data_IF_428559712564
#
_entry.id   IF_428559712564
#
_cell.length_a   1.000
_cell.length_b   1.000
_cell.length_c   1.000
_cell.angle_alpha   90.00
_cell.angle_beta   90.00
_cell.angle_gamma   90.00
#
_symmetry.space_group_name_H-M   'P 1'
#
loop_
_entity.id
_entity.type
_entity.pdbx_description
1 polymer ?
#
# COMPACT_ATOMS: atom_id res chain seq x y z
N UNK A 1 -21.81 -10.89 -7.68
CA UNK A 1 -22.28 -10.32 -6.90
C UNK A 1 -21.21 -9.23 -5.91
N UNK A 2 -21.38 -8.36 -6.65
CA UNK A 2 -20.68 -7.33 -5.47
C UNK A 2 -21.38 -7.60 -3.75
N UNK A 3 -20.24 -7.71 -2.54
CA UNK A 3 -20.60 -7.52 -1.87
C UNK A 3 -20.73 -6.19 -0.73
N UNK A 4 -21.73 -6.17 -0.03
CA UNK A 4 -21.94 -4.52 0.47
C UNK A 4 -20.60 -4.64 1.18
N UNK A 5 -20.43 -2.83 0.95
CA UNK A 5 -19.14 -2.60 1.96
C UNK A 5 -19.47 -2.77 3.32
N UNK A 6 -18.35 -3.60 4.02
CA UNK A 6 -18.55 -3.60 5.70
C UNK A 6 -18.45 -2.50 6.72
N UNK A 7 -19.04 -2.45 7.28
CA UNK A 7 -19.14 -1.16 8.53
C UNK A 7 -17.54 -0.45 8.73
N UNK A 8 -17.86 0.63 9.37
CA UNK A 8 -16.11 1.20 9.75
C UNK A 8 -15.51 0.49 10.68
N UNK A 9 -14.64 0.00 10.65
CA UNK A 9 -13.78 -0.76 11.88
C UNK A 9 -13.79 -2.04 11.79
N UNK A 10 -14.48 -2.88 11.04
CA UNK A 10 -14.87 -4.25 11.05
C UNK A 10 -13.26 -4.76 10.04
N UNK A 11 -13.16 -6.30 10.31
CA UNK A 11 -12.03 -6.51 9.43
C UNK A 11 -12.62 -7.29 8.25
N UNK A 12 -11.77 -6.46 7.52
CA UNK A 12 -12.55 -7.04 5.79
C UNK A 12 -11.22 -8.32 4.99
N UNK A 13 -10.33 -8.46 5.77
CA UNK A 13 -9.40 -9.28 5.20
C UNK A 13 -8.05 -9.52 6.50
N UNK A 14 -7.36 -10.35 5.79
CA UNK A 14 -6.03 -10.59 6.87
C UNK A 14 -4.94 -11.07 5.55
N UNK A 15 -4.20 -10.15 5.61
CA UNK A 15 -3.28 -10.89 4.72
C UNK A 15 -1.99 -11.61 4.44
N UNK A 16 -1.27 -12.38 3.85
CA UNK A 16 -0.13 -13.22 3.50
C UNK A 16 0.83 -13.04 5.03
N UNK A 17 0.86 -11.73 5.46
CA UNK A 17 1.68 -11.60 6.51
C UNK A 17 0.75 -11.46 7.56
N UNK A 18 -0.16 -11.98 7.88
CA UNK A 18 -1.04 -11.85 9.18
C UNK A 18 -1.91 -10.26 9.66
N UNK A 19 -1.59 -9.49 8.93
CA UNK A 19 -1.74 -8.11 8.79
C UNK A 19 -3.16 -7.87 8.41
N UNK A 20 -3.85 -7.49 9.45
CA UNK A 20 -5.45 -7.25 9.26
C UNK A 20 -5.59 -5.93 8.41
N UNK A 21 -6.30 -5.71 7.82
CA UNK A 21 -7.13 -5.03 7.09
C UNK A 21 -8.56 -4.40 7.28
N UNK A 22 -9.03 -3.39 7.69
CA UNK A 22 -10.26 -2.67 8.06
C UNK A 22 -10.79 -1.74 7.58
N UNK A 23 -12.16 -1.98 7.26
CA UNK A 23 -12.88 -1.07 6.51
C UNK A 23 -12.95 0.01 6.54
N UNK A 24 -12.83 1.05 5.96
CA UNK A 24 -13.00 2.85 6.64
C UNK A 24 -14.58 3.38 6.22
N UNK A 25 -15.41 2.54 5.50
CA UNK A 25 -16.52 2.99 5.14
C UNK A 25 -17.28 3.73 6.44
N UNK A 26 -17.23 5.03 6.51
CA UNK A 26 -18.09 5.70 7.45
C UNK A 26 -19.31 6.03 6.59
N UNK A 27 -20.56 5.39 7.23
CA UNK A 27 -21.81 5.99 6.75
C UNK A 27 -22.14 7.30 7.49
N UNK A 28 -21.35 6.92 8.96
CA UNK A 28 -21.86 8.88 9.67
C UNK A 28 -20.36 9.11 10.03
N UNK A 29 -20.32 10.55 10.20
CA UNK A 29 -18.79 11.42 10.34
C UNK A 29 -18.25 11.11 12.03
N UNK A 30 -17.70 9.72 11.98
CA UNK A 30 -16.91 9.17 12.77
C UNK A 30 -16.10 10.66 12.89
N UNK A 31 -15.14 10.92 13.58
CA UNK A 31 -14.46 11.82 14.53
C UNK A 31 -13.31 10.87 14.02
N UNK A 32 -11.90 11.57 13.32
CA UNK A 32 -11.12 10.75 13.01
C UNK A 32 -9.98 9.91 13.89
N UNK A 33 -10.28 8.79 14.22
CA UNK A 33 -9.31 8.56 15.49
C UNK A 33 -8.08 7.62 14.64
N UNK A 34 -7.01 8.20 15.80
CA UNK A 34 -5.51 7.60 15.63
C UNK A 34 -5.47 6.59 15.48
N UNK A 35 -5.12 5.91 14.64
CA UNK A 35 -4.48 4.08 14.91
C UNK A 35 -3.05 4.00 15.50
N UNK A 36 -2.56 3.23 16.25
CA UNK A 36 -1.48 3.28 16.81
C UNK A 36 -0.84 1.39 17.28
N UNK A 37 0.04 1.43 16.93
CA UNK A 37 0.68 -0.31 17.29
C UNK A 37 1.20 -0.03 18.87
N UNK A 38 1.44 -1.05 19.18
CA UNK A 38 2.43 -1.11 20.82
C UNK A 38 2.09 0.39 22.03
N UNK A 39 0.44 0.46 21.51
CA UNK A 39 -0.03 1.20 22.58
C UNK A 39 0.61 3.13 22.41
N UNK A 40 1.63 2.85 21.88
CA UNK A 40 2.44 4.58 21.41
C UNK A 40 2.70 4.60 19.77
N UNK A 41 2.85 3.68 18.98
CA UNK A 41 3.55 3.99 17.66
C UNK A 41 2.38 4.69 16.96
N UNK A 42 2.53 5.95 16.39
CA UNK A 42 1.71 6.46 15.50
C UNK A 42 1.63 5.42 13.93
N UNK A 43 0.36 4.99 13.95
CA UNK A 43 0.02 4.70 12.23
C UNK A 43 -0.56 5.38 10.93
N UNK A 44 -1.51 6.23 11.48
CA UNK A 44 -2.02 7.15 10.47
C UNK A 44 -3.83 7.20 11.21
N UNK A 45 -4.79 8.09 10.75
CA UNK A 45 -5.85 7.58 10.58
C UNK A 45 -6.61 6.79 10.21
N UNK A 46 -7.35 6.08 11.26
CA UNK A 46 -7.87 5.54 10.98
C UNK A 46 -8.95 5.19 9.76
N UNK A 47 -9.46 4.50 8.49
CA UNK A 47 -8.48 3.28 8.46
C UNK A 47 -8.37 3.29 7.15
N UNK A 48 -7.31 4.28 7.12
CA UNK A 48 -7.06 4.99 5.73
C UNK A 48 -5.85 4.08 5.06
N UNK A 49 -5.64 4.19 3.95
CA UNK A 49 -4.86 2.85 2.77
C UNK A 49 -3.12 3.45 3.30
N UNK A 50 -2.81 4.70 3.28
CA UNK A 50 -1.22 5.27 4.41
C UNK A 50 -1.56 4.31 5.84
N UNK A 51 -2.17 4.60 6.59
CA UNK A 51 -2.24 3.88 7.95
C UNK A 51 -2.38 2.16 7.70
N UNK A 52 -2.94 1.99 6.96
CA UNK A 52 -2.37 0.25 6.34
C UNK A 52 -0.68 -0.38 6.65
N UNK A 53 -0.30 0.72 5.02
CA UNK A 53 1.15 0.31 4.48
C UNK A 53 1.86 0.81 5.79
N UNK A 54 1.48 1.96 6.92
CA UNK A 54 2.52 2.07 7.79
C UNK A 54 2.49 1.50 8.99
N UNK A 55 1.36 0.79 9.25
CA UNK A 55 1.00 -0.49 10.34
C UNK A 55 1.78 -1.57 9.73
N UNK A 56 1.62 -2.05 8.51
CA UNK A 56 2.18 -3.61 8.06
C UNK A 56 3.61 -3.04 8.28
N UNK A 57 4.34 -2.00 7.76
CA UNK A 57 5.35 -2.08 8.15
C UNK A 57 6.02 -1.96 9.20
N UNK A 58 5.78 -1.54 10.01
CA UNK A 58 6.41 -1.43 11.38
C UNK A 58 6.16 -3.11 12.24
N UNK A 59 4.77 -3.50 11.78
CA UNK A 59 4.39 -4.69 12.14
C UNK A 59 5.44 -6.21 11.43
N UNK A 60 5.71 -6.13 10.59
CA UNK A 60 6.32 -6.91 9.95
C UNK A 60 8.31 -6.61 9.80
N UNK A 61 8.63 -5.43 9.79
CA UNK A 61 9.92 -5.02 9.88
C UNK A 61 10.41 -4.41 10.89
N UNK A 62 9.20 -3.65 11.67
CA UNK A 62 9.85 -2.09 12.96
C UNK A 62 10.10 -0.94 11.84
N UNK A 63 9.29 -0.75 10.82
CA UNK A 63 10.20 0.18 9.76
C UNK A 63 8.89 1.02 10.12
N UNK A 64 9.27 2.93 9.96
CA UNK A 64 8.10 3.46 10.13
C UNK A 64 8.49 4.50 8.49
N UNK A 65 7.84 5.76 8.19
CA UNK A 65 7.62 6.85 7.79
C UNK A 65 7.48 7.96 7.84
N UNK A 66 7.73 9.06 7.86
CA UNK A 66 7.47 10.06 7.73
C UNK A 66 5.51 10.77 7.61
N UNK A 67 5.23 11.48 8.18
CA UNK A 67 3.66 11.52 8.01
C UNK A 67 4.09 12.39 6.71
N UNK A 68 2.68 11.96 5.60
CA UNK A 68 2.23 12.39 4.38
C UNK A 68 0.61 12.51 4.44
N UNK A 69 0.15 14.22 3.85
CA UNK A 69 -1.16 14.49 3.88
C UNK A 69 -1.85 13.40 2.96
N UNK A 70 -1.15 13.02 1.64
CA UNK A 70 -1.51 12.46 0.88
C UNK A 70 -1.08 11.09 0.27
N UNK A 71 -1.63 10.32 0.04
CA UNK A 71 -0.99 8.87 -0.82
C UNK A 71 0.00 9.15 -1.56
N UNK A 72 -0.74 9.73 -2.75
CA UNK A 72 0.38 9.75 -4.26
C UNK A 72 1.59 10.57 -3.72
N UNK A 73 1.70 11.41 -2.62
CA UNK A 73 2.79 12.21 -1.96
C UNK A 73 4.33 11.23 -1.56
N UNK A 74 3.73 9.91 -1.41
CA UNK A 74 4.57 8.70 -1.19
C UNK A 74 5.55 8.89 -2.21
N UNK A 75 5.07 8.66 -3.64
CA UNK A 75 5.97 8.35 -4.73
C UNK A 75 6.44 9.83 -5.44
N UNK A 76 5.72 10.99 -5.22
CA UNK A 76 6.00 12.60 -6.01
C UNK A 76 7.23 12.90 -5.22
N UNK A 77 7.02 13.00 -3.64
CA UNK A 77 8.04 13.81 -2.50
C UNK A 77 9.72 13.11 -3.22
N UNK A 78 10.45 14.18 -3.64
CA UNK A 78 11.75 13.81 -3.93
C UNK A 78 12.35 12.73 -2.68
N UNK A 79 12.56 13.04 -1.43
CA UNK A 79 12.35 11.90 -0.35
C UNK A 79 11.35 11.78 0.47
N UNK A 80 11.17 10.80 0.63
CA UNK A 80 10.11 9.90 1.87
C UNK A 80 11.45 9.28 2.79
N UNK A 81 11.62 9.65 4.40
CA UNK A 81 12.36 8.98 4.99
C UNK A 81 11.67 7.38 5.29
N UNK A 82 12.30 6.70 5.20
CA UNK A 82 12.09 5.25 6.15
C UNK A 82 12.37 5.31 7.15
N UNK A 83 12.23 4.86 8.43
CA UNK A 83 13.12 4.73 9.66
C UNK A 83 13.16 3.07 10.01
N UNK A 84 14.51 2.56 10.73
CA UNK A 84 13.60 1.61 11.62
C UNK A 84 13.64 2.19 12.73
N UNK A 85 12.39 1.58 13.62
CA UNK A 85 12.19 2.09 15.05
C UNK A 85 13.01 1.26 16.15
N UNK A 86 13.92 0.78 15.84
CA UNK A 86 14.63 -0.14 16.84
C UNK A 86 16.17 0.70 17.24
N UNK A 87 16.41 0.64 15.55
CA UNK A 87 18.03 0.89 15.41
C UNK A 87 18.05 2.51 14.89
N UNK A 88 16.83 3.21 14.61
CA UNK A 88 17.08 4.66 13.99
C UNK A 88 17.57 5.11 13.12
N UNK A 89 18.05 3.75 12.11
CA UNK A 89 18.81 3.72 10.96
C UNK A 89 17.64 4.22 9.57
N UNK A 90 18.06 4.90 8.74
CA UNK A 90 17.30 5.24 8.09
C UNK A 90 17.41 4.12 7.02
N UNK A 91 16.16 3.67 6.35
CA UNK A 91 16.44 2.77 4.91
C UNK A 91 16.24 3.05 3.94
N UNK A 92 17.74 2.12 3.16
CA UNK A 92 17.92 2.61 1.70
C UNK A 92 16.50 2.24 0.91
N UNK A 93 15.68 2.93 0.00
CA UNK A 93 14.99 2.56 -1.09
C UNK A 93 15.15 3.17 -2.25
N UNK A 94 14.79 2.09 -3.26
CA UNK A 94 14.87 2.48 -5.13
C UNK A 94 12.90 2.79 -5.61
N UNK A 95 12.59 4.23 -5.92
CA UNK A 95 11.41 4.03 -6.66
C UNK A 95 11.21 3.94 -8.09
N UNK A 96 11.07 2.69 -8.70
CA UNK A 96 10.68 2.40 -9.76
C UNK A 96 8.92 2.69 -10.09
N UNK A 97 9.44 3.80 -11.26
CA UNK A 97 8.70 4.33 -11.93
C UNK A 97 7.50 3.64 -13.23
N UNK A 98 6.16 3.56 -13.58
CA UNK A 98 5.49 2.33 -13.95
C UNK A 98 6.12 2.80 -15.60
N UNK A 99 5.84 1.42 -16.15
CA UNK A 99 6.27 1.12 -17.90
C UNK A 99 7.57 1.66 -18.25
N UNK A 100 8.27 2.08 -17.04
CA UNK A 100 10.13 2.38 -17.54
C UNK A 100 10.94 1.38 -17.88
N UNK A 101 11.81 1.09 -18.78
CA UNK A 101 12.40 -0.26 -19.27
C UNK A 101 13.51 -0.07 -18.23
N UNK A 102 13.86 -1.44 -18.02
CA UNK A 102 15.15 -2.09 -17.18
C UNK A 102 14.64 -1.84 -15.48
N UNK A 103 13.40 -1.69 -15.00
CA UNK A 103 12.89 -1.78 -14.03
C UNK A 103 13.07 -3.23 -13.39
N UNK A 104 13.08 -3.54 -12.10
CA UNK A 104 12.95 -4.16 -11.58
C UNK A 104 11.39 -4.42 -11.51
N UNK A 105 10.69 -5.92 -11.51
CA UNK A 105 9.31 -6.20 -10.78
C UNK A 105 9.43 -5.47 -8.85
N UNK A 106 8.38 -5.52 -8.69
CA UNK A 106 8.01 -5.23 -7.25
C UNK A 106 8.12 -6.53 -6.65
N UNK A 107 8.84 -6.73 -5.28
CA UNK A 107 8.60 -7.62 -4.49
C UNK A 107 7.94 -7.75 -3.68
N UNK A 108 7.59 -8.55 -2.76
CA UNK A 108 6.71 -8.82 -1.87
C UNK A 108 7.32 -7.88 -0.61
N UNK A 109 6.34 -6.76 -0.03
CA UNK A 109 7.12 -5.61 0.61
C UNK A 109 7.34 -4.64 -0.12
N UNK A 110 6.93 -4.22 -1.30
CA UNK A 110 6.83 -3.28 -1.98
C UNK A 110 5.65 -2.68 -2.12
N UNK A 111 5.97 -1.16 -2.46
CA UNK A 111 4.59 -0.65 -1.96
C UNK A 111 4.61 -0.15 -3.41
N UNK A 112 2.73 -0.45 -3.71
CA UNK A 112 2.32 0.13 -5.17
C UNK A 112 1.89 1.58 -4.97
N UNK A 113 2.05 2.90 -5.06
CA UNK A 113 1.00 3.79 -5.38
C UNK A 113 0.65 5.02 -6.94
N UNK A 114 -0.63 4.86 -6.45
CA UNK A 114 -1.67 5.32 -7.54
C UNK A 114 -1.60 6.82 -7.20
N UNK A 115 -1.47 7.87 -8.94
CA UNK A 115 -1.46 8.89 -8.39
C UNK A 115 -3.44 9.70 -8.13
N UNK A 116 -3.00 11.10 -8.08
CA UNK A 116 -4.67 11.32 -8.13
C UNK A 116 -5.02 11.57 -9.30
N UNK A 117 -6.46 11.87 -9.19
CA UNK A 117 -7.15 11.83 -10.16
C UNK A 117 -7.95 13.53 -9.84
N UNK A 118 -8.85 14.10 -10.88
CA UNK A 118 -9.48 14.86 -10.39
C UNK A 118 -11.01 14.74 -9.57
N UNK A 119 -11.11 13.67 -9.33
CA UNK A 119 -12.49 12.80 -8.98
C UNK A 119 -11.70 12.11 -7.77
N UNK A 120 -10.27 11.86 -7.78
CA UNK A 120 -9.75 11.28 -6.17
C UNK A 120 -8.36 11.86 -6.29
N UNK A 121 -8.81 12.77 -5.26
CA UNK A 121 -7.05 13.69 -5.08
C UNK A 121 -6.61 13.33 -4.03
N UNK A 122 -6.68 12.47 -3.62
CA UNK A 122 -5.83 11.41 -2.52
C UNK A 122 -4.87 10.78 -3.29
N UNK A 123 -4.74 10.20 -4.20
CA UNK A 123 -3.55 8.67 -4.70
C UNK A 123 -4.78 7.72 -3.59
N UNK A 124 -3.63 7.06 -3.77
CA UNK A 124 -4.07 5.37 -3.11
C UNK A 124 -2.08 4.85 -3.02
N UNK A 125 -2.37 4.02 -2.10
CA UNK A 125 -0.95 3.24 -1.40
C UNK A 125 -1.87 1.44 -0.80
N UNK A 126 -1.02 0.45 -1.67
CA UNK A 126 -0.92 -0.82 -1.49
C UNK A 126 0.65 -1.49 -1.07
N UNK A 127 0.24 -2.49 -0.36
CA UNK A 127 1.41 -3.48 -0.14
C UNK A 127 1.00 -4.81 -1.12
N UNK A 128 2.90 -5.35 -1.57
CA UNK A 128 2.52 -6.27 -2.78
C UNK A 128 2.53 -7.28 -1.52
N UNK A 129 1.68 -8.54 -1.25
CA UNK A 129 1.95 -9.52 -0.61
C UNK A 129 2.49 -10.63 -1.26
N UNK A 130 2.08 -11.14 -2.41
CA UNK A 130 3.09 -11.80 -3.48
C UNK A 130 2.66 -11.32 -4.91
N UNK A 131 3.99 -12.41 -5.38
CA UNK A 131 4.01 -11.87 -6.93
C UNK A 131 4.17 -13.34 -7.38
N UNK A 132 3.67 -13.35 -8.76
CA UNK A 132 3.70 -14.26 -9.90
C UNK A 132 3.83 -13.75 -11.36
N UNK A 133 4.39 -15.00 -12.10
CA UNK A 133 4.71 -14.58 -13.59
C UNK A 133 3.73 -13.23 -14.10
N UNK A 134 2.58 -13.73 -14.07
CA UNK A 134 1.60 -12.41 -14.79
C UNK A 134 0.71 -11.81 -13.46
N UNK A 135 0.70 -11.53 -12.10
CA UNK A 135 -0.08 -10.60 -11.47
C UNK A 135 0.86 -10.56 -9.93
N UNK A 136 0.72 -9.31 -9.84
CA UNK A 136 0.67 -8.75 -8.07
C UNK A 136 0.01 -9.26 -7.44
N UNK A 137 -0.68 -9.37 -6.46
CA UNK A 137 -1.49 -9.44 -5.13
C UNK A 137 -1.08 -8.23 -4.12
N UNK A 138 -2.36 -7.62 -3.44
CA UNK A 138 -1.50 -6.62 -3.01
C UNK A 138 -2.77 -6.67 -1.55
N UNK A 139 -2.55 -6.09 -0.27
CA UNK A 139 -3.07 -5.84 1.15
C UNK A 139 -3.30 -4.54 1.01
N UNK A 140 -4.70 -4.11 0.79
CA UNK A 140 -4.90 -2.53 0.93
C UNK A 140 -6.16 -2.41 1.66
N UNK A 141 -6.35 -0.79 2.23
CA UNK A 141 -7.34 -0.52 3.51
C UNK A 141 -8.23 0.81 2.14
N UNK A 142 -9.53 1.46 2.40
CA UNK A 142 -10.37 2.55 1.93
C UNK A 142 -10.02 2.16 0.78
N UNK A 143 -10.40 1.14 0.18
CA UNK A 143 -10.84 0.95 -1.40
C UNK A 143 -11.98 0.63 -1.57
N UNK A 144 -12.56 -0.45 -1.66
CA UNK A 144 -13.77 -0.77 -1.63
C UNK A 144 -14.70 -0.87 -0.63
N UNK A 145 -13.93 -1.34 0.26
CA UNK A 145 -14.28 -1.36 1.65
C UNK A 145 -14.58 -3.17 2.04
N UNK A 146 -15.01 -3.98 0.98
CA UNK A 146 -15.43 -5.24 0.88
C UNK A 146 -14.64 -6.29 1.32
N UNK A 147 -14.99 -7.47 2.10
CA UNK A 147 -14.60 -8.37 2.58
C UNK A 147 -13.77 -9.26 1.15
N UNK A 148 -12.45 -9.44 2.01
CA UNK A 148 -11.77 -10.70 1.34
C UNK A 148 -11.46 -12.30 1.08
N UNK A 149 -11.86 -12.34 0.10
CA UNK A 149 -11.93 -14.20 0.35
C UNK A 149 -10.65 -14.84 -0.13
N UNK A 150 -9.49 -14.10 0.19
CA UNK A 150 -8.21 -14.34 -0.32
C UNK A 150 -7.42 -13.80 0.60
N UNK A 151 -6.23 -14.01 1.34
CA UNK A 151 -5.04 -13.40 1.57
C UNK A 151 -4.33 -12.55 1.20
N UNK A 152 -5.62 -11.73 0.13
CA UNK A 152 -5.24 -10.61 -0.41
C UNK A 152 -6.45 -9.57 -0.68
N UNK A 153 -6.46 -8.28 -0.52
CA UNK A 153 -7.51 -7.44 -1.35
C UNK A 153 -7.94 -7.81 -2.85
N UNK A 154 -6.84 -7.71 -3.66
CA UNK A 154 -6.92 -7.74 -5.48
C UNK A 154 -5.71 -8.58 -5.69
N UNK A 155 -5.59 -8.89 -7.04
CA UNK A 155 -4.56 -8.92 -7.97
C UNK A 155 -4.69 -7.69 -9.19
N UNK A 156 -3.10 -7.29 -9.71
CA UNK A 156 -2.76 -6.74 -10.51
C UNK A 156 -2.29 -6.99 -11.83
N UNK A 157 -2.66 -7.23 -12.81
CA UNK A 157 -1.68 -7.74 -13.94
C UNK A 157 -0.49 -7.21 -14.09
N UNK A 158 0.48 -7.74 -14.77
CA UNK A 158 1.65 -7.47 -15.17
C UNK A 158 2.06 -8.10 -16.40
N UNK A 159 2.17 -6.60 -17.15
CA UNK A 159 2.32 -6.83 -17.89
C UNK A 159 3.87 -6.21 -18.81
N UNK A 160 4.25 -7.49 -19.88
CA UNK A 160 5.79 -7.26 -20.23
C UNK A 160 5.80 -6.50 -21.95
N UNK A 161 6.12 -5.61 -22.22
CA UNK A 161 6.02 -4.76 -23.66
C UNK A 161 7.52 -5.19 -24.09
N UNK A 162 7.23 -5.12 -25.50
CA UNK A 162 8.27 -5.63 -26.46
C UNK A 162 9.58 -4.74 -26.19
N UNK A 163 9.94 -3.53 -25.28
CA UNK A 163 11.39 -3.13 -25.02
C UNK A 163 11.78 -3.41 -23.42
N UNK A 164 11.49 -4.39 -23.30
CA UNK A 164 11.35 -5.56 -21.74
C UNK A 164 11.35 -4.52 -20.61
N UNK A 165 10.32 -3.71 -20.66
CA UNK A 165 9.57 -2.89 -19.62
C UNK A 165 8.48 -3.53 -18.88
N UNK A 166 8.16 -3.04 -17.05
CA UNK A 166 7.17 -3.72 -16.55
C UNK A 166 6.18 -3.02 -16.45
N UNK A 167 5.14 -3.22 -16.47
CA UNK A 167 3.51 -2.31 -16.87
C UNK A 167 2.91 -2.96 -16.06
N UNK A 168 2.39 -2.35 -14.58
CA UNK A 168 1.17 -3.03 -13.84
C UNK A 168 0.76 -2.21 -14.55
N UNK A 169 -1.04 -2.87 -15.05
CA UNK A 169 -1.97 -2.32 -15.40
C UNK A 169 -3.45 -2.46 -14.59
N UNK A 170 -3.63 -1.63 -14.20
CA UNK A 170 -5.09 -1.81 -12.95
C UNK A 170 -5.71 -0.95 -13.83
N UNK A 171 -6.75 -1.61 -14.48
CA UNK A 171 -8.22 -1.09 -14.67
C UNK A 171 -9.29 -0.78 -13.47
N UNK A 172 -8.91 0.01 -12.58
CA UNK A 172 -9.66 0.30 -11.53
C UNK A 172 -10.72 1.16 -11.68
N UNK A 173 -11.96 1.23 -11.25
CA UNK A 173 -13.26 1.94 -11.45
C UNK A 173 -12.95 3.44 -11.25
N UNK A 174 -11.88 3.61 -10.42
CA UNK A 174 -11.92 5.21 -10.00
C UNK A 174 -10.72 6.00 -11.19
N UNK A 175 -9.88 4.99 -12.38
CA UNK A 175 -9.29 5.51 -13.51
C UNK A 175 -7.80 6.23 -12.61
N UNK A 176 -7.46 5.71 -11.38
CA UNK A 176 -6.41 6.00 -10.96
C UNK A 176 -5.06 5.53 -11.64
N UNK A 177 -4.01 6.13 -12.16
CA UNK A 177 -3.22 5.33 -12.59
C UNK A 177 -1.79 5.00 -11.97
N UNK A 178 -1.10 3.89 -11.85
CA UNK A 178 -0.33 3.38 -10.96
C UNK A 178 1.08 4.57 -11.59
N UNK A 179 1.70 5.59 -10.73
CA UNK A 179 2.78 6.42 -10.74
C UNK A 179 4.17 4.62 -10.61
N UNK A 180 3.89 4.30 -9.88
CA UNK A 180 5.29 2.95 -9.99
C UNK A 180 4.90 2.21 -8.31
N UNK A 181 6.21 1.95 -8.24
CA UNK A 181 6.22 1.02 -6.33
C UNK A 181 7.82 1.56 -6.07
N UNK A 182 8.08 1.43 -4.68
CA UNK A 182 8.65 1.75 -3.99
C UNK A 182 9.08 0.35 -3.15
N UNK A 183 10.61 -0.20 -3.55
CA UNK A 183 10.95 -1.65 -2.97
C UNK A 183 12.06 -1.02 -1.94
N UNK A 184 12.17 -1.25 -0.52
CA UNK A 184 13.08 -1.40 0.37
C UNK A 184 14.04 -1.68 0.60
N UNK A 185 15.21 -1.64 0.35
CA UNK A 185 16.22 -1.99 0.58
C UNK A 185 17.01 -2.91 1.99
N UNK A 186 15.68 -4.00 2.40
CA UNK A 186 16.25 -4.42 3.60
C UNK A 186 17.61 -5.00 3.55
N UNK A 187 18.24 -5.34 4.61
CA UNK A 187 19.44 -6.00 4.76
C UNK A 187 19.04 -7.31 5.46
N UNK A 188 19.25 -8.27 4.40
CA UNK A 188 19.01 -9.81 5.06
C UNK A 188 20.41 -9.93 6.35
N UNK A 189 19.51 -9.78 7.49
CA UNK A 189 20.42 -10.33 8.78
C UNK A 189 20.23 -11.64 8.76
N UNK A 190 21.59 -12.55 8.18
CA UNK A 190 21.72 -13.63 7.86
C UNK A 190 22.15 -14.13 9.63
#
# INVERSE_FOLDING_TARGET
>A
MSSSPAPFGEVIGIDSYGIKAYSCNMITKHKQCISVVYKTLFCGIKWQCVEYVRRWLILTHNITFQQLEMAYMMFTEPYVTFINIITEQRISYIKYRNGIVGNLLPKPGSIIVWDKTCGYKTGHVAIVSKITNKYIYIGEQNWDDCIWNKPYSRRIPIEYTSCNSVYLNDNNEYNLPILGWITLELSIHT
#
